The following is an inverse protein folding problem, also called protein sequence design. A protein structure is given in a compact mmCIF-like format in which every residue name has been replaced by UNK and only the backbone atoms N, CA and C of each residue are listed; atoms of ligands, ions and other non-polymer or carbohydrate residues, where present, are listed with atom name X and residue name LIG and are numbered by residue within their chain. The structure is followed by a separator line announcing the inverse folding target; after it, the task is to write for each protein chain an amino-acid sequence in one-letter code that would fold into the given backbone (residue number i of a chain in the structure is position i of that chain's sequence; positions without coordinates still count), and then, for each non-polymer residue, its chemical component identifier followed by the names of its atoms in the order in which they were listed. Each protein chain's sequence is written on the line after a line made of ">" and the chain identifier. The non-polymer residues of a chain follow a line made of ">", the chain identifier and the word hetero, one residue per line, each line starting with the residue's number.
data_IF_705588873532
#
_entry.id   IF_705588873532
#
_cell.length_a   1.000
_cell.length_b   1.000
_cell.length_c   1.000
_cell.angle_alpha   90.00
_cell.angle_beta   90.00
_cell.angle_gamma   90.00
#
_symmetry.space_group_name_H-M   'P 1'
#
loop_
_entity.id
_entity.type
_entity.pdbx_description
1 polymer ?
#
# COMPACT_ATOMS: atom_id res chain seq x y z
N UNK A 1 1.78 4.89 -13.14
CA UNK A 1 2.45 5.11 -11.92
C UNK A 1 2.36 4.44 -10.61
N UNK A 2 1.23 3.44 -10.35
CA UNK A 2 1.47 2.59 -9.41
C UNK A 2 2.47 1.36 -9.86
N UNK A 3 3.01 1.01 -10.99
CA UNK A 3 3.86 -0.07 -11.18
C UNK A 3 5.14 0.73 -10.64
N UNK A 4 5.66 1.83 -10.86
CA UNK A 4 6.99 2.66 -10.72
C UNK A 4 7.64 2.76 -8.95
N UNK A 5 6.42 3.09 -8.21
CA UNK A 5 6.44 3.41 -6.69
C UNK A 5 6.93 2.44 -6.09
N UNK A 6 6.42 0.77 -6.62
CA UNK A 6 6.35 -0.56 -6.13
C UNK A 6 7.88 -1.19 -7.03
N UNK A 7 8.80 -0.26 -7.73
CA UNK A 7 10.02 -1.15 -8.09
C UNK A 7 10.74 -0.14 -7.15
N UNK A 8 10.25 0.77 -6.66
CA UNK A 8 10.78 1.47 -6.02
C UNK A 8 11.48 1.18 -4.67
N UNK A 9 10.52 0.61 -4.44
CA UNK A 9 9.94 0.38 -2.88
C UNK A 9 11.15 -1.24 -2.48
N UNK A 10 11.06 -2.26 -4.31
CA UNK A 10 11.86 -2.81 -4.33
C UNK A 10 13.24 -3.24 -4.26
N UNK A 11 13.32 -2.01 -4.54
CA UNK A 11 14.52 -1.65 -4.66
C UNK A 11 15.47 -1.31 -3.67
N UNK A 12 14.72 -0.30 -2.94
CA UNK A 12 15.22 0.14 -1.81
C UNK A 12 15.32 -0.92 -0.43
N UNK A 13 14.59 -2.45 -0.71
CA UNK A 13 14.52 -3.31 -0.20
C UNK A 13 16.00 -4.20 -0.51
N UNK A 14 16.57 -4.46 -1.87
CA UNK A 14 17.27 -5.32 -1.97
C UNK A 14 18.74 -4.09 -1.47
N UNK A 15 18.45 -2.60 -1.46
CA UNK A 15 19.62 -1.98 -1.01
C UNK A 15 20.16 -2.05 1.20
N UNK A 16 19.03 -2.27 1.33
CA UNK A 16 18.42 -2.19 2.60
C UNK A 16 19.70 -3.49 3.52
N UNK A 17 18.92 -5.37 2.12
CA UNK A 17 18.95 -6.27 2.49
C UNK A 17 21.12 -6.07 2.27
N UNK A 18 21.54 -5.80 1.00
CA UNK A 18 22.69 -5.33 0.86
C UNK A 18 23.96 -4.65 1.95
N UNK A 19 22.87 -3.43 2.44
CA UNK A 19 23.66 -2.74 3.35
C UNK A 19 23.67 -3.61 4.73
N UNK A 20 22.68 -4.41 4.86
CA UNK A 20 22.92 -5.27 6.77
C UNK A 20 24.22 -6.10 6.41
N UNK A 21 24.03 -6.90 5.27
CA UNK A 21 24.94 -7.86 4.64
C UNK A 21 26.76 -7.38 4.72
N UNK A 22 26.75 -5.91 4.00
CA UNK A 22 27.96 -5.43 4.39
C UNK A 22 28.51 -5.04 5.78
N UNK A 23 27.41 -5.31 6.82
CA UNK A 23 27.31 -4.63 8.53
C UNK A 23 27.55 -3.46 8.46
N UNK A 24 26.85 -2.81 7.35
CA UNK A 24 26.34 -1.02 7.73
C UNK A 24 25.01 -1.38 8.60
N UNK A 25 24.58 -1.77 9.46
CA UNK A 25 23.38 -1.70 10.33
C UNK A 25 22.84 -0.34 10.14
N UNK A 26 23.18 0.71 10.45
CA UNK A 26 22.78 1.85 10.92
C UNK A 26 22.09 2.29 9.59
N UNK A 27 22.64 1.85 8.45
CA UNK A 27 22.25 2.59 7.11
C UNK A 27 21.02 1.77 6.44
N UNK A 28 21.41 0.27 6.94
CA UNK A 28 20.42 -0.64 6.53
C UNK A 28 19.07 -0.57 7.45
N UNK A 29 18.97 -0.10 8.65
CA UNK A 29 18.44 0.20 9.70
C UNK A 29 17.72 2.03 8.69
N UNK A 30 18.17 2.53 8.64
CA UNK A 30 17.63 3.71 8.05
C UNK A 30 16.57 3.87 6.81
N UNK A 31 17.34 2.87 6.21
CA UNK A 31 16.95 2.56 4.77
C UNK A 31 15.36 1.93 5.22
N UNK A 32 15.34 0.67 5.77
CA UNK A 32 13.92 -0.03 6.28
C UNK A 32 13.34 0.55 6.75
N UNK A 33 13.55 1.72 7.41
CA UNK A 33 12.38 2.34 8.19
C UNK A 33 11.75 3.44 7.34
N UNK A 34 12.26 3.83 6.53
CA UNK A 34 11.98 4.75 5.58
C UNK A 34 10.58 3.84 4.63
N UNK A 35 11.15 2.58 4.50
CA UNK A 35 10.34 1.39 3.50
C UNK A 35 9.18 1.37 4.18
N UNK A 36 9.36 1.22 5.38
CA UNK A 36 8.08 0.71 6.34
C UNK A 36 7.18 2.07 6.68
N UNK A 37 7.80 3.40 6.11
CA UNK A 37 6.82 4.23 6.43
C UNK A 37 6.11 4.59 5.14
N UNK A 38 6.93 3.90 3.79
CA UNK A 38 5.88 4.11 2.54
C UNK A 38 5.25 2.55 2.17
N UNK A 39 5.80 1.68 3.06
CA UNK A 39 4.11 0.91 2.82
C UNK A 39 2.95 1.27 3.68
N UNK A 40 3.53 1.44 4.99
CA UNK A 40 2.07 2.12 5.55
C UNK A 40 0.91 3.21 5.21
N UNK A 41 1.80 4.07 4.55
CA UNK A 41 1.40 4.89 3.49
C UNK A 41 0.24 4.67 2.00
N UNK A 42 0.98 3.75 1.60
CA UNK A 42 0.57 2.70 0.46
C UNK A 42 -0.46 1.83 0.47
N UNK A 43 -0.09 1.16 1.97
CA UNK A 43 -1.20 0.41 2.43
C UNK A 43 -2.17 1.02 2.97
N UNK A 44 -2.53 1.91 3.33
CA UNK A 44 -3.84 2.93 4.32
C UNK A 44 -4.18 3.41 2.88
N UNK A 45 -3.22 4.05 1.85
CA UNK A 45 -4.15 4.63 0.62
C UNK A 45 -4.81 3.45 -0.32
N UNK A 46 -4.67 1.96 -0.47
CA UNK A 46 -5.39 1.37 -1.24
C UNK A 46 -6.30 0.30 -0.37
N UNK A 47 -6.37 0.68 0.79
CA UNK A 47 -7.17 0.34 2.08
C UNK A 47 -8.39 1.68 1.52
N UNK A 48 -8.11 2.50 1.78
CA UNK A 48 -8.99 3.88 1.61
C UNK A 48 -9.79 3.63 0.26
N UNK A 49 -9.31 3.61 -0.76
CA UNK A 49 -9.78 3.25 -2.00
C UNK A 49 -10.41 2.15 -2.08
N UNK A 50 -10.38 1.20 -1.34
CA UNK A 50 -11.12 -0.34 -1.78
C UNK A 50 -12.01 0.02 -0.61
N UNK A 51 -12.04 0.31 0.66
CA UNK A 51 -12.86 0.87 1.35
C UNK A 51 -14.64 1.47 0.53
N UNK A 52 -13.98 2.85 -0.03
CA UNK A 52 -14.56 3.70 -1.18
C UNK A 52 -15.79 2.82 -2.25
N UNK A 53 -14.77 1.96 -2.93
CA UNK A 53 -15.28 0.79 -3.63
C UNK A 53 -16.37 0.10 -2.84
N UNK A 54 -16.03 -0.53 -2.06
CA UNK A 54 -16.98 -1.14 -1.40
C UNK A 54 -18.31 -0.33 -0.28
N UNK A 55 -18.14 0.48 -0.54
CA UNK A 55 -19.08 1.33 0.47
C UNK A 55 -20.05 1.82 -0.55
N UNK A 56 -19.42 2.66 -1.90
CA UNK A 56 -20.24 2.06 -3.07
C UNK A 56 -21.04 1.28 -3.87
N UNK A 57 -20.55 0.50 -3.72
CA UNK A 57 -21.25 -0.73 -4.11
C UNK A 57 -22.19 -1.46 -3.16
N UNK A 58 -21.65 -1.61 -2.05
CA UNK A 58 -22.81 -2.00 -0.83
C UNK A 58 -24.08 -0.62 -1.22
N UNK A 59 -24.10 0.41 -1.23
CA UNK A 59 -25.04 1.36 -0.84
C UNK A 59 -26.01 0.94 -2.28
N UNK A 60 -25.33 1.44 -3.62
CA UNK A 60 -25.68 0.74 -5.36
C UNK A 60 -26.57 -0.22 -4.87
N UNK A 61 -26.41 -1.45 -4.64
CA UNK A 61 -27.07 -2.91 -4.74
C UNK A 61 -28.49 -2.73 -3.76
N UNK A 62 -28.17 -2.16 -2.58
CA UNK A 62 -28.86 -1.78 -1.60
C UNK A 62 -30.18 -0.88 -1.91
N UNK A 63 -29.77 -0.18 -2.99
CA UNK A 63 -30.72 0.90 -3.14
C UNK A 63 -31.43 0.56 -5.00
N UNK A 64 -31.04 -0.49 -5.20
CA UNK A 64 -31.24 -1.08 -6.16
C UNK A 64 -32.46 -2.04 -6.20
N UNK A 65 -32.04 -2.90 -5.10
CA UNK A 65 -33.45 -3.95 -4.26
C UNK A 65 -33.94 -3.40 -3.97
N UNK A 66 -34.16 -2.17 -3.39
CA UNK A 66 -35.03 -1.30 -2.87
C UNK A 66 -36.38 -0.91 -3.98
N UNK A 67 -35.72 -0.30 -4.87
CA UNK A 67 -36.44 -0.03 -6.19
C UNK A 67 -37.24 -1.17 -6.88
N UNK A 68 -36.74 -2.25 -7.21
CA UNK A 68 -37.27 -3.72 -7.76
C UNK A 68 -38.14 -4.48 -7.26
N UNK A 69 -38.15 -3.95 -5.67
CA UNK A 69 -38.66 -4.23 -4.72
C UNK A 69 -40.72 -3.65 -4.78
N UNK A 70 -40.80 -2.35 -5.19
CA UNK A 70 -42.16 -1.92 -5.58
C UNK A 70 -42.37 -2.68 -7.05
#
# INVERSE_FOLDING_TARGET
>A
MKKIVLLILIGLAIVSIVAFFVGNYQVAFGIGFVLLCGLLGIGNFYQFETRDYLHREYDHKRYVERFKSK
#
